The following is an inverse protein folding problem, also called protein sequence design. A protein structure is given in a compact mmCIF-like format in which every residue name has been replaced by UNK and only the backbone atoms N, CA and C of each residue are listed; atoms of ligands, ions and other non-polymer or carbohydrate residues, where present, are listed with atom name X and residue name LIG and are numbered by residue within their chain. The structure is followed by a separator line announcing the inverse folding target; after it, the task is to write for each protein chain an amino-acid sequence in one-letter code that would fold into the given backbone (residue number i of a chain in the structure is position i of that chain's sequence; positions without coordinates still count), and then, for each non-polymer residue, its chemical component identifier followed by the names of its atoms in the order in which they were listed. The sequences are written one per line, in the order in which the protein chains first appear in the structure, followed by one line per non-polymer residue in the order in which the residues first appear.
data_IF_566953515887
#
_entry.id   IF_566953515887
#
_cell.length_a   1.000
_cell.length_b   1.000
_cell.length_c   1.000
_cell.angle_alpha   90.00
_cell.angle_beta   90.00
_cell.angle_gamma   90.00
#
_symmetry.space_group_name_H-M   'P 1'
#
loop_
_entity.id
_entity.type
_entity.pdbx_description
1 polymer ?
#
# COMPACT_ATOMS: atom_id res chain seq x y z
N UNK A 1 -11.91 -23.21 14.92
CA UNK A 1 -11.54 -22.48 14.09
C UNK A 1 -12.65 -21.94 13.52
N UNK A 2 -13.07 -21.01 14.26
CA UNK A 2 -14.57 -20.57 13.68
C UNK A 2 -14.26 -18.54 13.66
N UNK A 3 -13.51 -18.34 13.42
CA UNK A 3 -13.37 -17.03 13.10
C UNK A 3 -12.51 -16.07 11.97
N UNK A 4 -11.19 -16.63 12.30
CA UNK A 4 -10.68 -16.27 11.15
C UNK A 4 -10.90 -16.63 9.88
N UNK A 5 -11.67 -17.76 9.28
CA UNK A 5 -12.20 -17.86 8.33
C UNK A 5 -13.48 -17.12 7.53
N UNK A 6 -13.90 -16.37 8.58
CA UNK A 6 -15.31 -15.37 8.08
C UNK A 6 -14.68 -13.48 7.61
N UNK A 7 -13.08 -13.43 8.81
CA UNK A 7 -13.02 -12.22 8.52
C UNK A 7 -11.92 -12.26 6.71
N UNK A 8 -11.68 -13.70 6.41
CA UNK A 8 -11.07 -13.91 4.73
C UNK A 8 -11.82 -13.74 3.92
N UNK A 9 -13.09 -14.45 3.76
CA UNK A 9 -13.85 -14.39 2.98
C UNK A 9 -14.80 -12.91 2.15
N UNK A 10 -14.63 -12.52 2.93
CA UNK A 10 -14.95 -10.77 2.06
C UNK A 10 -13.84 -10.24 1.66
N UNK A 11 -14.13 -10.00 0.49
CA UNK A 11 -13.18 -8.54 -0.81
C UNK A 11 -13.56 -7.53 0.36
N UNK A 12 -13.19 -7.22 1.12
CA UNK A 12 -13.14 -5.80 1.55
C UNK A 12 -12.15 -4.81 1.44
N UNK A 13 -12.31 -3.69 1.10
CA UNK A 13 -11.09 -2.95 0.93
C UNK A 13 -9.84 -2.87 2.41
N UNK A 14 -8.92 -2.81 1.95
CA UNK A 14 -7.82 -2.78 3.60
C UNK A 14 -7.89 -2.11 4.36
N UNK A 15 -8.77 -0.93 4.10
CA UNK A 15 -9.31 -0.02 5.45
C UNK A 15 -10.82 -0.46 6.40
N UNK A 16 -11.48 -0.89 5.61
CA UNK A 16 -12.78 -1.92 6.44
C UNK A 16 -11.77 -3.19 7.13
N UNK A 17 -11.05 -3.92 6.58
CA UNK A 17 -10.41 -4.77 7.23
C UNK A 17 -9.84 -4.25 8.55
N UNK A 18 -9.53 -3.12 8.61
CA UNK A 18 -8.39 -2.57 9.90
C UNK A 18 -9.46 -2.53 11.00
N UNK A 19 -10.33 -1.43 9.95
CA UNK A 19 -11.80 -1.12 11.22
C UNK A 19 -12.07 -1.91 11.65
N UNK A 20 -12.33 -2.97 10.91
CA UNK A 20 -13.58 -4.59 11.99
C UNK A 20 -12.15 -5.33 12.76
N UNK A 21 -10.88 -5.39 12.49
CA UNK A 21 -10.50 -5.79 13.52
C UNK A 21 -10.24 -4.93 14.79
N UNK A 22 -10.21 -3.86 14.39
CA UNK A 22 -10.23 -2.82 15.40
C UNK A 22 -11.21 -3.02 16.71
N UNK A 23 -12.22 -2.87 15.91
CA UNK A 23 -13.83 -2.60 16.56
C UNK A 23 -13.97 -4.11 17.13
N UNK A 24 -13.49 -5.37 16.83
CA UNK A 24 -13.61 -6.82 17.56
C UNK A 24 -12.59 -6.64 18.18
N UNK A 25 -11.78 -5.92 18.19
CA UNK A 25 -10.33 -6.42 19.45
C UNK A 25 -11.07 -5.72 20.77
N UNK A 26 -11.27 -4.07 20.08
CA UNK A 26 -12.24 -3.39 21.43
C UNK A 26 -13.19 -4.29 22.61
N UNK A 27 -13.86 -4.99 21.72
CA UNK A 27 -14.80 -5.69 22.42
C UNK A 27 -14.51 -7.07 23.17
N UNK A 28 -13.53 -7.33 22.56
CA UNK A 28 -12.46 -8.58 23.42
C UNK A 28 -12.02 -8.17 24.52
N UNK A 29 -11.44 -7.07 24.36
CA UNK A 29 -11.15 -5.74 25.80
C UNK A 29 -11.61 -5.88 26.34
N UNK A 30 -12.94 -5.48 26.13
CA UNK A 30 -14.26 -5.43 27.11
C UNK A 30 -14.79 -6.42 27.52
N UNK A 31 -14.57 -7.73 27.41
CA UNK A 31 -14.99 -8.80 27.99
C UNK A 31 -14.02 -9.77 28.89
N UNK A 32 -12.40 -9.03 28.69
CA UNK A 32 -11.29 -9.29 29.64
C UNK A 32 -12.04 -9.52 30.84
N UNK A 33 -12.05 -8.24 31.28
CA UNK A 33 -12.41 -8.17 32.71
C UNK A 33 -13.32 -8.72 33.41
N UNK A 34 -14.38 -9.31 32.91
CA UNK A 34 -15.49 -10.21 33.16
C UNK A 34 -14.84 -11.49 33.15
N UNK A 35 -13.81 -12.12 31.89
CA UNK A 35 -13.51 -12.94 32.56
C UNK A 35 -12.53 -13.32 33.68
N UNK A 36 -10.99 -12.18 33.83
CA UNK A 36 -10.95 -12.08 34.75
C UNK A 36 -11.56 -12.45 36.20
N UNK A 37 -12.71 -11.51 36.36
CA UNK A 37 -13.33 -11.83 37.69
C UNK A 37 -14.33 -13.34 37.59
N UNK A 38 -14.72 -13.69 36.74
CA UNK A 38 -15.03 -15.17 36.58
C UNK A 38 -14.02 -16.28 37.10
N UNK A 39 -12.64 -16.00 36.61
CA UNK A 39 -11.31 -16.95 36.97
C UNK A 39 -10.87 -16.79 38.22
N UNK A 40 -11.27 -15.68 38.60
CA UNK A 40 -10.97 -15.16 40.37
C UNK A 40 -11.79 -15.60 41.69
N UNK A 41 -13.78 -15.69 41.06
CA UNK A 41 -14.34 -16.16 41.82
C UNK A 41 -13.91 -17.96 41.92
N UNK A 42 -13.79 -18.67 40.63
CA UNK A 42 -13.73 -20.09 40.52
C UNK A 42 -12.95 -19.96 41.17
N UNK A 43 -11.40 -19.30 41.26
CA UNK A 43 -10.35 -19.94 42.23
C UNK A 43 -10.32 -19.92 43.16
N UNK A 44 -11.20 -18.68 44.23
CA UNK A 44 -11.20 -18.53 45.07
C UNK A 44 -12.33 -19.95 45.57
N UNK A 45 -13.40 -20.22 44.91
CA UNK A 45 -14.15 -21.31 45.20
C UNK A 45 -13.06 -22.34 45.21
N UNK A 46 -12.61 -23.06 44.13
CA UNK A 46 -11.64 -23.75 43.99
C UNK A 46 -10.70 -24.24 45.65
N UNK A 47 -10.51 -22.94 46.21
CA UNK A 47 -9.28 -22.90 47.14
C UNK A 47 -10.32 -23.63 48.44
N UNK A 48 -11.41 -22.93 48.82
CA UNK A 48 -12.13 -22.90 49.29
C UNK A 48 -12.42 -24.27 49.37
N UNK A 49 -13.06 -25.37 48.48
CA UNK A 49 -13.44 -26.36 48.03
C UNK A 49 -12.34 -27.27 48.91
N UNK A 50 -11.03 -27.34 48.14
CA UNK A 50 -9.83 -27.71 48.61
C UNK A 50 -9.71 -27.53 49.97
N UNK A 51 -9.73 -27.00 50.53
CA UNK A 51 -9.93 -27.14 52.34
C UNK A 51 -10.77 -27.65 52.71
N UNK A 52 -11.80 -27.48 52.40
CA UNK A 52 -13.86 -28.34 53.37
C UNK A 52 -13.11 -30.14 53.05
N UNK A 53 -12.42 -30.63 51.79
CA UNK A 53 -12.50 -31.29 51.47
C UNK A 53 -11.44 -32.17 52.23
N UNK A 54 -9.78 -31.26 52.32
CA UNK A 54 -9.01 -31.57 53.64
C UNK A 54 -9.32 -32.16 55.22
N UNK A 55 -10.86 -31.17 55.39
CA UNK A 55 -11.37 -31.44 57.00
C UNK A 55 -12.29 -32.98 56.61
N UNK A 56 -12.54 -33.31 55.14
CA UNK A 56 -13.68 -34.46 55.47
C UNK A 56 -14.93 -34.12 55.26
N UNK A 57 -15.17 -32.69 54.69
CA UNK A 57 -16.40 -32.38 55.10
C UNK A 57 -17.21 -32.54 53.42
N UNK A 58 -16.61 -32.64 52.43
CA UNK A 58 -17.39 -32.78 50.85
C UNK A 58 -16.89 -34.27 50.08
N UNK A 59 -17.33 -34.13 49.08
CA UNK A 59 -16.54 -35.51 48.30
C UNK A 59 -15.61 -35.08 47.36
N UNK A 60 -14.87 -36.08 47.03
CA UNK A 60 -13.87 -35.76 46.14
C UNK A 60 -14.48 -35.22 44.48
N UNK A 61 -15.76 -35.66 44.32
CA UNK A 61 -16.85 -35.52 43.08
C UNK A 61 -16.56 -33.61 43.33
N UNK A 62 -16.68 -33.18 44.47
CA UNK A 62 -17.05 -31.69 44.23
C UNK A 62 -16.07 -31.20 44.48
N UNK A 63 -15.04 -31.24 45.16
CA UNK A 63 -13.69 -30.43 44.95
C UNK A 63 -13.40 -30.79 43.56
N UNK A 64 -13.20 -31.88 42.37
CA UNK A 64 -12.90 -31.97 41.41
C UNK A 64 -14.34 -31.09 40.33
N UNK A 65 -15.44 -30.80 40.33
CA UNK A 65 -16.34 -29.72 39.75
C UNK A 65 -15.79 -28.43 40.02
N UNK A 66 -15.23 -27.80 41.26
CA UNK A 66 -14.69 -26.43 41.32
C UNK A 66 -13.89 -26.63 40.68
N UNK A 67 -12.41 -27.60 40.52
CA UNK A 67 -11.63 -27.49 39.94
C UNK A 67 -12.00 -27.26 38.70
N UNK A 68 -12.64 -28.16 37.99
CA UNK A 68 -13.01 -28.11 36.26
C UNK A 68 -13.67 -26.45 35.86
N UNK A 69 -14.46 -26.08 37.33
CA UNK A 69 -14.90 -24.46 37.00
C UNK A 69 -13.89 -23.81 36.91
N UNK A 70 -12.81 -23.29 37.32
CA UNK A 70 -11.86 -22.80 37.30
C UNK A 70 -10.74 -23.09 36.24
N UNK A 71 -10.78 -24.41 35.58
CA UNK A 71 -9.95 -24.54 34.15
C UNK A 71 -10.68 -24.49 33.19
N UNK A 72 -12.24 -24.18 33.32
CA UNK A 72 -12.82 -23.47 32.19
C UNK A 72 -13.07 -22.32 32.10
N UNK A 73 -13.04 -21.57 33.36
CA UNK A 73 -12.47 -19.72 33.51
C UNK A 73 -11.46 -19.41 32.93
N UNK A 74 -10.30 -20.49 33.64
CA UNK A 74 -8.97 -20.02 32.78
C UNK A 74 -8.53 -20.22 30.93
N UNK A 75 -9.21 -20.92 30.61
CA UNK A 75 -9.02 -21.39 29.30
C UNK A 75 -10.27 -20.18 28.43
N UNK A 76 -10.98 -20.16 29.12
CA UNK A 76 -12.37 -18.65 28.47
C UNK A 76 -10.49 -17.30 28.17
N UNK A 77 -10.69 -17.25 29.75
CA UNK A 77 -9.35 -16.23 29.59
C UNK A 77 -8.48 -15.96 28.46
N UNK A 78 -8.03 -17.17 28.66
CA UNK A 78 -6.80 -17.13 27.49
C UNK A 78 -7.04 -17.45 26.26
N UNK A 79 -8.36 -18.06 25.96
CA UNK A 79 -8.68 -17.72 24.56
C UNK A 79 -9.67 -16.08 23.92
N UNK A 80 -9.76 -15.74 25.36
CA UNK A 80 -9.88 -14.06 24.87
C UNK A 80 -8.73 -13.38 24.63
N UNK A 81 -7.45 -13.40 25.37
CA UNK A 81 -6.40 -12.62 24.97
C UNK A 81 -5.86 -13.39 23.49
N UNK A 82 -5.88 -14.97 23.39
CA UNK A 82 -5.67 -15.10 21.82
C UNK A 82 -6.32 -14.43 20.72
N UNK A 83 -7.30 -13.99 21.08
CA UNK A 83 -8.33 -13.48 19.68
C UNK A 83 -7.69 -12.03 19.82
N UNK A 84 -7.75 -11.44 21.08
CA UNK A 84 -6.51 -10.26 20.76
C UNK A 84 -5.63 -9.92 20.17
N UNK A 85 -4.57 -10.66 20.31
CA UNK A 85 -3.34 -10.95 19.69
C UNK A 85 -3.68 -11.09 18.39
N UNK A 86 -4.32 -11.83 17.71
CA UNK A 86 -4.72 -12.36 16.46
C UNK A 86 -5.29 -11.04 15.73
N UNK A 87 -6.10 -10.19 16.46
CA UNK A 87 -6.50 -8.84 15.97
C UNK A 87 -5.58 -7.98 15.73
N UNK A 88 -4.41 -7.90 16.66
CA UNK A 88 -3.38 -6.67 16.47
C UNK A 88 -1.88 -7.35 15.43
N UNK A 89 -2.51 -8.59 14.93
CA UNK A 89 -1.60 -8.95 14.03
C UNK A 89 -2.01 -8.76 13.07
N UNK A 90 -3.05 -8.78 12.37
CA UNK A 90 -3.88 -8.35 11.25
C UNK A 90 -3.55 -6.82 11.29
N UNK A 91 -4.12 -6.12 12.02
CA UNK A 91 -3.70 -4.72 12.32
C UNK A 91 -2.58 -4.10 11.51
N UNK A 92 -1.15 -4.60 12.36
CA UNK A 92 -0.32 -4.59 12.16
C UNK A 92 0.13 -4.96 10.52
N UNK A 93 0.02 -5.82 10.36
CA UNK A 93 0.34 -6.54 8.72
C UNK A 93 -0.50 -5.57 7.99
N UNK A 94 -1.56 -5.29 8.00
CA UNK A 94 -2.15 -4.65 6.83
C UNK A 94 -1.78 -2.99 7.03
N UNK A 95 -1.10 -2.65 8.32
CA UNK A 95 -1.09 -0.95 8.09
C UNK A 95 0.31 -0.87 7.69
N UNK A 96 1.58 -2.02 8.32
CA UNK A 96 2.53 -1.92 7.31
C UNK A 96 2.45 -2.06 5.90
N UNK A 97 1.67 -3.04 5.09
CA UNK A 97 1.58 -3.39 3.57
C UNK A 97 1.36 -2.06 2.96
N UNK A 98 0.18 -1.49 3.21
CA UNK A 98 -0.22 0.35 3.11
C UNK A 98 0.91 1.50 3.75
N UNK A 99 1.85 1.31 4.49
CA UNK A 99 2.74 2.22 4.30
C UNK A 99 3.96 1.63 3.45
N UNK A 100 4.15 0.55 3.02
CA UNK A 100 4.83 0.33 2.17
C UNK A 100 4.37 0.33 0.28
N UNK A 101 3.24 0.28 0.46
CA UNK A 101 2.54 0.76 -0.79
C UNK A 101 2.86 2.31 -1.02
N UNK A 102 2.49 3.11 0.12
CA UNK A 102 2.56 4.56 0.37
C UNK A 102 4.08 4.63 0.13
N UNK A 103 4.83 4.47 0.61
CA UNK A 103 6.29 4.68 0.21
C UNK A 103 7.14 4.23 -1.11
N UNK A 104 6.28 3.05 -1.85
CA UNK A 104 6.29 3.05 -2.89
C UNK A 104 6.21 3.82 -4.02
N UNK A 105 5.02 3.99 -4.18
CA UNK A 105 4.52 4.88 -4.90
C UNK A 105 5.02 6.46 -4.65
N UNK A 106 5.27 6.85 -3.50
CA UNK A 106 6.13 8.33 -3.54
C UNK A 106 7.66 8.06 -3.84
N UNK A 107 8.04 7.31 -3.96
CA UNK A 107 9.51 6.42 -4.58
C UNK A 107 9.32 6.56 -5.87
N UNK A 108 8.08 6.18 -6.49
CA UNK A 108 8.10 6.48 -8.03
C UNK A 108 7.64 7.61 -8.33
N UNK A 109 7.03 8.46 -7.71
CA UNK A 109 6.65 9.79 -7.66
C UNK A 109 7.96 10.56 -7.78
N UNK A 110 8.83 9.99 -7.06
CA UNK A 110 10.21 10.93 -7.09
C UNK A 110 10.96 10.54 -8.50
N UNK A 111 10.37 9.05 -9.05
CA UNK A 111 11.02 9.24 -10.10
C UNK A 111 10.66 9.79 -11.62
N UNK A 112 9.24 9.87 -11.94
CA UNK A 112 8.83 10.32 -12.73
C UNK A 112 7.77 11.29 -12.36
N UNK A 113 7.83 12.45 -13.06
CA UNK A 113 7.56 13.61 -13.16
C UNK A 113 6.30 13.20 -14.22
N UNK A 114 4.76 13.77 -14.11
CA UNK A 114 3.96 13.36 -15.18
C UNK A 114 2.94 14.94 -15.16
N UNK A 115 2.83 15.66 -16.54
CA UNK A 115 1.77 16.80 -16.40
C UNK A 115 1.00 16.38 -17.64
N UNK A 116 -0.18 16.55 -17.44
CA UNK A 116 -0.82 15.90 -18.33
C UNK A 116 -1.23 16.57 -19.37
N UNK A 117 -1.41 18.34 -18.98
CA UNK A 117 -1.46 19.56 -20.40
C UNK A 117 -2.56 19.86 -19.64
N UNK A 118 -3.25 21.03 -20.29
CA UNK A 118 -4.01 21.92 -20.73
C UNK A 118 -4.45 22.49 -22.03
N UNK A 119 -3.53 22.44 -23.21
CA UNK A 119 -3.92 22.38 -24.56
C UNK A 119 -3.64 21.45 -25.47
N UNK A 120 -4.14 21.31 -26.40
CA UNK A 120 -4.06 20.56 -27.24
C UNK A 120 -2.78 19.98 -27.54
N UNK A 121 -2.16 18.85 -27.70
CA UNK A 121 -1.06 18.68 -28.64
C UNK A 121 -1.20 17.86 -29.56
N UNK A 122 0.04 17.84 -30.70
CA UNK A 122 0.28 17.49 -32.02
C UNK A 122 1.94 17.51 -32.00
N UNK A 123 2.27 17.01 -32.94
CA UNK A 123 3.60 16.41 -33.07
C UNK A 123 4.26 17.75 -33.63
N UNK A 124 3.28 18.74 -34.63
CA UNK A 124 3.52 20.00 -35.44
C UNK A 124 3.92 20.79 -34.07
N UNK A 125 3.68 20.61 -33.34
CA UNK A 125 3.84 22.02 -31.71
C UNK A 125 5.21 22.05 -31.62
N UNK A 126 5.57 20.53 -31.70
CA UNK A 126 7.19 20.84 -30.92
C UNK A 126 8.05 21.61 -31.92
N UNK A 127 7.55 22.14 -32.76
CA UNK A 127 8.91 23.38 -33.62
C UNK A 127 8.88 24.58 -32.33
N UNK A 128 7.26 24.97 -32.11
CA UNK A 128 7.78 25.92 -30.81
C UNK A 128 8.66 25.83 -29.49
N UNK A 129 8.69 23.98 -29.32
CA UNK A 129 9.66 23.97 -28.21
C UNK A 129 10.97 24.08 -28.71
N UNK A 130 11.65 23.73 -29.79
CA UNK A 130 12.82 23.77 -30.42
C UNK A 130 12.71 25.02 -30.47
N UNK A 131 12.43 25.91 -31.23
CA UNK A 131 12.42 27.68 -30.99
C UNK A 131 12.79 28.37 -29.99
N UNK A 132 11.93 27.64 -28.98
CA UNK A 132 12.27 28.36 -27.49
C UNK A 132 13.31 27.74 -27.02
N UNK A 133 13.96 26.74 -26.89
CA UNK A 133 15.05 25.70 -26.33
C UNK A 133 16.31 26.52 -27.19
N UNK A 134 15.84 26.67 -28.23
CA UNK A 134 17.69 27.13 -29.25
C UNK A 134 17.41 28.98 -28.62
N UNK A 135 16.51 29.48 -29.00
CA UNK A 135 16.61 30.98 -28.63
C UNK A 135 16.94 31.05 -26.78
N UNK A 136 16.83 30.29 -25.88
CA UNK A 136 17.40 30.56 -24.53
C UNK A 136 18.71 29.92 -24.33
N UNK A 137 19.39 28.78 -24.92
CA UNK A 137 20.16 28.03 -25.01
C UNK A 137 21.05 28.22 -26.15
N UNK A 138 20.82 28.55 -27.05
CA UNK A 138 21.86 28.86 -28.38
C UNK A 138 22.67 27.70 -29.35
N UNK A 139 21.51 26.49 -28.74
CA UNK A 139 21.81 25.38 -29.89
C UNK A 139 20.61 24.62 -29.61
N UNK A 140 20.40 23.76 -30.83
CA UNK A 140 19.39 22.63 -30.94
C UNK A 140 18.74 21.73 -29.79
N UNK A 141 17.53 22.18 -29.90
CA UNK A 141 17.00 20.96 -28.54
C UNK A 141 17.49 19.83 -28.95
N UNK A 142 17.94 18.65 -27.95
CA UNK A 142 18.95 17.46 -27.71
C UNK A 142 17.53 15.92 -27.92
N UNK A 143 16.68 16.17 -29.02
CA UNK A 143 15.99 15.44 -29.44
C UNK A 143 17.05 13.70 -29.73
N UNK A 144 16.04 12.86 -28.57
CA UNK A 144 16.81 11.45 -28.46
C UNK A 144 16.31 10.60 -29.56
N UNK A 145 14.58 10.58 -29.75
CA UNK A 145 13.75 10.18 -30.58
C UNK A 145 12.66 11.44 -30.67
N UNK A 146 12.25 11.21 -31.91
CA UNK A 146 10.90 12.07 -32.71
C UNK A 146 9.97 10.50 -33.22
N UNK A 147 8.86 10.62 -33.06
CA UNK A 147 7.62 10.01 -33.31
C UNK A 147 7.94 8.18 -32.91
N UNK A 148 7.51 7.35 -33.88
CA UNK A 148 8.03 5.88 -33.24
C UNK A 148 8.87 5.21 -33.90
N UNK A 149 9.70 5.01 -32.98
CA UNK A 149 11.40 4.30 -33.00
C UNK A 149 11.62 2.44 -33.00
N UNK A 150 12.47 2.41 -33.34
CA UNK A 150 12.30 0.74 -33.82
C UNK A 150 12.73 0.56 -31.90
N UNK A 151 13.44 1.04 -31.38
CA UNK A 151 13.51 0.85 -29.47
C UNK A 151 11.80 0.80 -29.32
N UNK A 152 10.60 2.07 -29.57
CA UNK A 152 9.73 1.55 -29.13
C UNK A 152 9.11 0.37 -29.96
N UNK A 153 9.18 0.23 -30.79
CA UNK A 153 8.60 -1.18 -31.60
C UNK A 153 8.92 -2.37 -30.77
N UNK A 154 10.46 -2.59 -30.58
CA UNK A 154 10.81 -3.38 -29.20
C UNK A 154 10.19 -3.62 -28.10
N UNK A 155 10.06 -2.61 -27.14
CA UNK A 155 9.21 -2.12 -26.07
C UNK A 155 7.85 -2.71 -26.01
N UNK A 156 7.34 -2.38 -27.50
CA UNK A 156 5.61 -2.78 -27.19
C UNK A 156 4.89 -1.57 -27.08
N UNK A 157 5.33 -0.18 -27.42
CA UNK A 157 4.81 1.26 -27.36
C UNK A 157 4.62 1.99 -28.48
N UNK A 158 3.79 2.50 -28.24
CA UNK A 158 3.06 3.70 -29.34
C UNK A 158 3.32 5.04 -29.17
N UNK A 159 4.23 4.97 -30.12
CA UNK A 159 5.04 6.68 -29.49
C UNK A 159 5.30 7.62 -31.32
N UNK A 160 4.26 7.27 -31.79
CA UNK A 160 3.95 8.86 -33.34
C UNK A 160 3.66 9.63 -32.67
N UNK A 161 2.92 10.30 -31.43
CA UNK A 161 2.76 11.69 -31.56
C UNK A 161 3.27 12.30 -30.18
N UNK A 162 4.82 11.53 -29.95
CA UNK A 162 5.74 12.33 -29.00
C UNK A 162 7.06 12.47 -29.88
N UNK A 163 7.64 13.14 -28.42
CA UNK A 163 9.58 13.00 -28.75
C UNK A 163 10.05 13.05 -27.52
N UNK A 164 11.16 11.94 -27.15
CA UNK A 164 11.66 12.27 -26.61
C UNK A 164 13.14 13.33 -26.34
N UNK A 165 13.21 14.00 -25.38
CA UNK A 165 14.50 14.73 -25.17
C UNK A 165 15.32 14.24 -23.94
N UNK A 166 16.73 13.89 -24.66
CA UNK A 166 17.76 13.69 -23.98
C UNK A 166 18.37 14.82 -22.88
N UNK A 167 17.55 15.43 -21.91
CA UNK A 167 17.85 16.20 -20.95
C UNK A 167 17.47 15.53 -19.29
N UNK A 168 18.01 15.43 -18.72
CA UNK A 168 17.70 14.90 -17.52
C UNK A 168 17.07 15.91 -16.74
N UNK A 169 15.81 15.14 -16.02
CA UNK A 169 15.56 16.36 -15.22
C UNK A 169 15.52 17.76 -14.60
N UNK A 170 16.47 17.34 -13.60
CA UNK A 170 16.52 17.93 -12.40
C UNK A 170 18.05 18.94 -13.31
N UNK A 171 18.59 18.66 -14.67
CA UNK A 171 19.23 19.78 -14.77
C UNK A 171 18.53 21.00 -15.48
N UNK A 172 19.69 21.91 -15.43
CA UNK A 172 19.34 23.39 -15.10
C UNK A 172 18.48 23.40 -16.89
N UNK A 173 18.41 23.30 -18.10
CA UNK A 173 18.18 22.99 -19.27
C UNK A 173 16.90 22.44 -18.87
N UNK A 174 16.69 21.10 -18.16
CA UNK A 174 15.28 20.40 -18.16
C UNK A 174 14.54 20.87 -17.20
N UNK A 175 14.88 21.44 -15.93
CA UNK A 175 13.83 22.18 -15.42
C UNK A 175 12.90 23.39 -16.32
N UNK A 176 13.99 24.33 -16.92
CA UNK A 176 13.92 25.32 -17.70
C UNK A 176 12.78 25.12 -19.19
N UNK A 177 12.74 23.40 -19.18
CA UNK A 177 12.09 23.02 -20.39
C UNK A 177 10.33 22.99 -19.90
N UNK A 178 10.91 22.09 -18.96
CA UNK A 178 9.48 21.84 -18.58
C UNK A 178 8.55 22.92 -17.54
N UNK A 179 9.45 23.78 -17.03
CA UNK A 179 8.61 25.35 -16.41
C UNK A 179 8.05 25.66 -18.22
N UNK A 180 8.58 25.82 -19.64
CA UNK A 180 8.05 26.49 -20.78
C UNK A 180 7.30 25.46 -21.25
N UNK A 181 7.08 24.16 -20.86
CA UNK A 181 6.22 22.91 -21.30
C UNK A 181 4.48 23.12 -20.36
N UNK A 182 4.69 23.28 -19.17
CA UNK A 182 3.59 23.67 -18.47
C UNK A 182 3.18 25.47 -18.50
N UNK A 183 3.97 25.99 -18.92
CA UNK A 183 3.36 27.35 -19.53
C UNK A 183 2.62 27.22 -20.72
N UNK A 184 2.92 26.58 -21.91
CA UNK A 184 2.55 26.34 -22.84
C UNK A 184 1.12 25.15 -22.78
N UNK A 185 0.85 24.52 -21.51
CA UNK A 185 0.00 23.37 -21.26
C UNK A 185 0.17 22.33 -22.13
N UNK A 186 1.83 22.30 -22.53
CA UNK A 186 1.87 20.81 -23.16
C UNK A 186 2.02 19.42 -22.03
N UNK A 187 1.65 18.59 -22.48
CA UNK A 187 1.67 17.44 -21.83
C UNK A 187 3.22 16.70 -22.15
N UNK A 188 3.89 16.63 -20.23
CA UNK A 188 5.13 15.75 -20.80
C UNK A 188 4.95 14.62 -20.22
N UNK A 189 6.36 13.82 -19.97
CA UNK A 189 6.71 12.45 -18.80
C UNK A 189 8.14 12.92 -18.86
N UNK A 190 8.60 13.54 -17.60
CA UNK A 190 10.20 13.50 -17.25
C UNK A 190 10.56 11.88 -16.29
N UNK A 191 11.25 11.38 -17.16
CA UNK A 191 12.08 10.21 -16.07
C UNK A 191 13.16 10.57 -15.60
N UNK A 192 13.30 10.30 -14.08
CA UNK A 192 15.32 10.81 -13.44
C UNK A 192 15.69 9.50 -13.53
N UNK A 193 15.61 8.68 -14.07
CA UNK A 193 16.14 7.20 -13.84
C UNK A 193 15.56 5.88 -15.59
N UNK A 194 15.76 5.03 -15.21
CA UNK A 194 15.41 4.18 -15.97
C UNK A 194 14.73 3.29 -15.12
N UNK A 195 13.21 3.33 -15.16
CA UNK A 195 12.31 2.64 -14.71
C UNK A 195 11.86 1.53 -15.70
N UNK A 196 11.83 0.11 -15.16
CA UNK A 196 11.47 -1.14 -15.92
C UNK A 196 10.40 -1.23 -16.63
N UNK A 197 10.71 -1.59 -17.94
CA UNK A 197 9.11 -1.86 -19.11
C UNK A 197 8.48 -0.28 -19.24
N UNK A 198 9.19 0.95 -18.97
CA UNK A 198 8.74 1.82 -19.54
C UNK A 198 9.70 2.81 -19.85
N UNK A 199 10.98 2.80 -19.32
CA UNK A 199 11.69 3.93 -19.49
C UNK A 199 13.65 3.56 -19.26
N UNK A 200 14.32 4.06 -20.45
CA UNK A 200 15.86 3.04 -20.46
C UNK A 200 16.85 3.90 -19.65
N UNK A 201 16.48 5.32 -19.52
CA UNK A 201 17.04 5.88 -18.78
C UNK A 201 16.39 7.52 -18.70
N UNK A 202 17.13 8.67 -18.16
CA UNK A 202 16.83 9.52 -17.99
C UNK A 202 16.65 10.49 -19.15
N UNK A 203 15.01 11.05 -19.27
CA UNK A 203 14.80 11.82 -20.47
C UNK A 203 14.12 12.60 -20.21
N UNK A 204 13.05 13.79 -21.08
CA UNK A 204 11.31 14.30 -20.98
C UNK A 204 11.52 13.74 -22.50
N UNK A 205 9.93 13.18 -22.01
CA UNK A 205 9.31 12.86 -22.96
C UNK A 205 8.06 13.77 -23.20
N UNK A 206 7.68 14.44 -24.15
CA UNK A 206 6.71 15.73 -24.93
C UNK A 206 6.03 15.16 -25.55
N UNK A 207 4.71 15.14 -25.24
CA UNK A 207 3.82 14.55 -26.13
C UNK A 207 2.52 13.66 -24.88
N UNK A 208 2.06 13.34 -25.45
CA UNK A 208 0.81 12.08 -24.41
C UNK A 208 1.61 10.93 -24.62
N UNK A 209 1.29 10.66 -23.14
CA UNK A 209 2.01 9.07 -22.67
C UNK A 209 2.05 8.15 -23.82
N UNK A 210 3.21 7.15 -24.37
CA UNK A 210 2.78 6.41 -24.96
C UNK A 210 2.03 5.31 -24.58
N UNK A 211 1.09 4.33 -25.40
CA UNK A 211 0.01 3.27 -25.03
C UNK A 211 0.59 2.08 -25.22
N UNK A 212 0.91 0.67 -24.33
CA UNK A 212 1.55 -0.50 -24.82
C UNK A 212 0.72 -0.54 -25.77
N UNK A 213 1.09 -1.09 -26.81
CA UNK A 213 0.21 -1.97 -27.87
C UNK A 213 0.12 -3.41 -27.36
N UNK A 214 -0.76 -3.91 -26.89
CA UNK A 214 -1.48 -5.26 -27.15
C UNK A 214 -0.54 -6.40 -28.12
N UNK A 215 0.23 -7.21 -27.12
CA UNK A 215 0.21 -7.91 -28.63
C UNK A 215 -0.98 -8.68 -29.44
N UNK A 216 -0.76 -9.16 -30.80
CA UNK A 216 -1.25 -9.33 -31.84
C UNK A 216 -1.29 -11.34 -30.89
N UNK A 217 -2.12 -11.46 -30.73
CA UNK A 217 -2.68 -12.88 -29.93
C UNK A 217 -2.51 -13.75 -31.55
#
# INVERSE_FOLDING_TARGET
MGFLLVLFQAAGDRPDLVAKAEAYRARLMDLVPHHERSLRAASEKSERWAALFAEGLISRRDLEGARREREEAEARLEETRRQIRQSDDVIAETTLAEEVEKNLRAAQSETVIRFDGSAPWSLAKIARVESFFAEKFGYALPVSARGQTALHDRLGFEHHDAVDVALHPDSAEGRELMEYLRKAGFPFIAFRSAVQGSATGAHIHVGKASVKVAAAA
#
